data_IF_570367877075
#
_entry.id   IF_570367877075
#
_cell.length_a   1.000
_cell.length_b   1.000
_cell.length_c   1.000
_cell.angle_alpha   90.00
_cell.angle_beta   90.00
_cell.angle_gamma   90.00
#
_symmetry.space_group_name_H-M   'P 1'
#
loop_
_entity.id
_entity.type
_entity.pdbx_description
1 polymer ?
#
# COMPACT_ATOMS: atom_id res chain seq x y z
N UNK A 1 -16.04 13.11 -35.42
CA UNK A 1 -14.48 13.22 -35.62
C UNK A 1 -14.13 14.26 -33.92
N UNK A 2 -14.54 14.20 -32.86
CA UNK A 2 -13.28 13.99 -31.90
C UNK A 2 -12.83 15.62 -31.51
N UNK A 3 -13.48 16.10 -31.42
CA UNK A 3 -12.76 17.19 -30.10
C UNK A 3 -11.65 16.65 -29.23
N UNK A 4 -10.65 16.81 -29.17
CA UNK A 4 -9.58 16.37 -28.18
C UNK A 4 -10.16 16.66 -27.52
N UNK A 5 -10.15 16.48 -26.09
CA UNK A 5 -10.29 16.86 -24.80
C UNK A 5 -8.95 17.65 -24.91
N UNK A 6 -8.78 19.13 -24.82
CA UNK A 6 -7.69 19.73 -25.03
C UNK A 6 -7.58 19.72 -23.36
N UNK A 7 -5.99 19.34 -23.22
CA UNK A 7 -5.57 19.23 -22.10
C UNK A 7 -5.56 20.16 -20.92
N UNK A 8 -6.06 21.78 -21.54
CA UNK A 8 -6.19 22.68 -20.97
C UNK A 8 -7.53 22.98 -20.75
N UNK A 9 -9.08 22.49 -21.05
CA UNK A 9 -10.39 22.59 -20.46
C UNK A 9 -10.44 22.41 -18.84
N UNK A 10 -11.11 23.62 -18.16
CA UNK A 10 -10.59 23.88 -17.07
C UNK A 10 -11.37 23.17 -16.82
N UNK A 11 -12.86 23.05 -17.39
CA UNK A 11 -14.01 21.97 -16.57
C UNK A 11 -13.39 20.15 -16.54
N UNK A 12 -12.72 20.28 -17.61
CA UNK A 12 -11.88 18.53 -17.27
C UNK A 12 -11.36 18.64 -16.38
N UNK A 13 -9.62 19.14 -16.15
CA UNK A 13 -9.22 19.41 -14.85
C UNK A 13 -9.90 19.63 -13.76
N UNK A 14 -11.02 19.87 -13.69
CA UNK A 14 -11.70 20.14 -11.88
C UNK A 14 -12.64 19.22 -11.88
N UNK A 15 -12.73 18.32 -13.06
CA UNK A 15 -13.63 16.69 -12.80
C UNK A 15 -13.06 15.63 -12.23
N UNK A 16 -11.67 15.71 -13.09
CA UNK A 16 -10.42 14.89 -12.94
C UNK A 16 -9.87 14.90 -11.35
N UNK A 17 -9.43 16.32 -11.01
CA UNK A 17 -8.67 16.64 -9.62
C UNK A 17 -10.37 16.09 -8.83
N UNK A 18 -11.51 16.43 -8.85
CA UNK A 18 -12.44 16.05 -7.93
C UNK A 18 -12.47 14.95 -7.72
N UNK A 19 -12.41 13.62 -9.08
CA UNK A 19 -12.55 12.23 -8.89
C UNK A 19 -11.55 11.62 -8.35
N UNK A 20 -10.13 12.04 -8.33
CA UNK A 20 -9.06 11.55 -7.58
C UNK A 20 -9.39 12.45 -6.29
N UNK A 21 -9.51 13.09 -6.04
CA UNK A 21 -9.84 14.03 -4.47
C UNK A 21 -10.70 12.70 -3.92
N UNK A 22 -11.87 12.22 -4.42
CA UNK A 22 -12.92 11.76 -3.52
C UNK A 22 -12.27 10.71 -3.66
N UNK A 23 -11.89 9.98 -4.55
CA UNK A 23 -10.99 8.44 -4.85
C UNK A 23 -10.18 8.41 -3.25
N UNK A 24 -9.18 9.00 -3.39
CA UNK A 24 -8.19 9.07 -2.21
C UNK A 24 -8.66 9.34 -1.09
N UNK A 25 -9.68 9.97 -1.05
CA UNK A 25 -10.40 10.37 0.23
C UNK A 25 -11.40 9.02 0.70
N UNK A 26 -12.24 8.30 -0.32
CA UNK A 26 -12.67 7.52 0.45
C UNK A 26 -11.96 6.37 0.40
N UNK A 27 -11.07 5.73 0.03
CA UNK A 27 -10.20 4.92 -0.25
C UNK A 27 -9.53 5.08 1.06
N UNK A 28 -9.15 6.47 1.76
CA UNK A 28 -8.68 6.49 3.35
C UNK A 28 -9.28 5.91 3.97
N UNK A 29 -10.67 6.35 4.04
CA UNK A 29 -11.77 6.37 5.37
C UNK A 29 -12.29 4.77 4.92
N UNK A 30 -12.40 4.26 3.63
CA UNK A 30 -12.58 2.69 4.40
C UNK A 30 -11.14 1.71 4.37
N UNK A 31 -10.16 2.49 4.49
CA UNK A 31 -8.78 1.72 5.03
C UNK A 31 -8.63 1.96 6.04
N UNK A 32 -9.27 3.36 6.83
CA UNK A 32 -8.92 3.56 8.29
C UNK A 32 -10.49 3.12 8.69
N UNK A 33 -11.16 2.97 8.29
CA UNK A 33 -12.56 2.20 8.57
C UNK A 33 -12.40 0.16 9.09
N UNK A 34 -11.53 -0.03 7.84
CA UNK A 34 -11.34 -1.26 8.05
C UNK A 34 -10.42 -1.76 9.07
N UNK A 35 -9.13 -0.50 9.35
CA UNK A 35 -8.19 -1.04 10.68
C UNK A 35 -9.33 -1.58 12.32
N UNK A 36 -10.49 -0.73 12.15
CA UNK A 36 -10.94 -1.17 13.18
C UNK A 36 -12.19 -1.85 13.57
N UNK A 37 -12.40 -2.23 11.80
CA UNK A 37 -13.33 -3.61 11.82
C UNK A 37 -12.93 -4.45 10.33
N UNK A 38 -11.86 -5.53 10.50
CA UNK A 38 -11.03 -5.73 9.32
C UNK A 38 -12.45 -6.78 8.07
N UNK A 39 -12.70 -6.01 7.45
CA UNK A 39 -13.98 -6.38 6.42
C UNK A 39 -13.00 -6.76 5.00
N UNK A 40 -13.05 -7.66 4.43
CA UNK A 40 -11.94 -7.92 3.43
C UNK A 40 -12.99 -7.01 2.14
N UNK A 41 -13.97 -6.91 2.49
CA UNK A 41 -14.62 -6.10 1.25
C UNK A 41 -14.38 -4.66 0.76
N UNK A 42 -14.34 -4.19 2.28
CA UNK A 42 -13.64 -2.61 2.00
C UNK A 42 -12.67 -2.27 2.07
N UNK A 43 -11.44 -3.26 2.11
CA UNK A 43 -10.00 -3.11 1.23
C UNK A 43 -10.09 -3.52 -0.02
N UNK A 44 -11.34 -4.25 -0.33
CA UNK A 44 -11.04 -4.89 -1.93
C UNK A 44 -11.82 -3.37 -2.49
N UNK A 45 -13.13 -2.45 -2.26
CA UNK A 45 -13.16 -1.27 -2.98
C UNK A 45 -12.68 -0.55 -2.51
N UNK A 46 -11.23 -0.20 -1.62
CA UNK A 46 -10.57 0.84 -1.38
C UNK A 46 -9.30 0.62 -2.69
N UNK A 47 -8.27 -0.75 -2.52
CA UNK A 47 -7.58 -1.19 -3.51
C UNK A 47 -8.71 -0.74 -5.24
N UNK A 48 -9.22 -1.19 -5.38
CA UNK A 48 -9.91 -1.22 -6.50
C UNK A 48 -10.19 0.51 -6.91
N UNK A 49 -10.54 1.67 -6.01
CA UNK A 49 -11.15 2.63 -6.00
C UNK A 49 -9.04 3.29 -6.35
N UNK A 50 -8.26 2.53 -5.75
CA UNK A 50 -6.29 3.33 -5.85
C UNK A 50 -6.09 2.63 -7.24
N UNK A 51 -6.34 1.34 -7.87
CA UNK A 51 -6.31 0.87 -9.43
C UNK A 51 -7.42 1.89 -10.66
N UNK A 52 -8.52 2.11 -9.92
CA UNK A 52 -8.95 2.93 -10.88
C UNK A 52 -8.51 4.35 -11.12
N UNK A 53 -8.32 5.16 -9.84
CA UNK A 53 -7.30 6.44 -9.85
C UNK A 53 -6.03 5.78 -10.88
N UNK A 54 -5.47 4.97 -10.61
CA UNK A 54 -3.97 5.03 -11.58
C UNK A 54 -4.30 4.99 -12.61
N UNK A 55 -5.08 4.19 -13.24
CA UNK A 55 -5.47 3.66 -14.59
C UNK A 55 -5.81 4.91 -15.03
N UNK A 56 -6.56 5.26 -14.69
CA UNK A 56 -7.27 6.49 -15.39
C UNK A 56 -6.40 7.91 -15.79
N UNK A 57 -5.21 8.35 -14.59
CA UNK A 57 -4.36 9.42 -14.86
C UNK A 57 -3.33 8.33 -15.57
N UNK A 58 -3.24 7.11 -15.90
CA UNK A 58 -2.40 6.35 -16.33
C UNK A 58 -2.20 6.72 -18.11
N UNK A 59 -4.00 6.77 -18.49
CA UNK A 59 -4.39 6.89 -19.87
C UNK A 59 -4.85 8.91 -19.91
N UNK A 60 -5.33 9.45 -19.29
CA UNK A 60 -5.33 10.71 -19.06
C UNK A 60 -4.38 11.74 -18.45
N UNK A 61 -3.57 11.85 -19.33
CA UNK A 61 -1.97 12.83 -18.86
C UNK A 61 -2.59 14.55 -18.70
N UNK A 62 -3.52 14.68 -17.78
CA UNK A 62 -4.24 15.92 -17.00
C UNK A 62 -3.00 16.73 -16.27
N UNK A 63 -2.65 17.95 -16.41
CA UNK A 63 -1.96 19.14 -15.63
C UNK A 63 -2.74 19.48 -14.26
N UNK A 64 -2.41 18.95 -13.04
CA UNK A 64 -3.09 19.62 -11.84
C UNK A 64 -2.27 20.90 -11.60
N UNK A 65 -2.94 21.59 -11.25
CA UNK A 65 -2.41 22.86 -10.58
C UNK A 65 -1.74 22.58 -9.34
N UNK A 66 -0.40 23.22 -9.16
CA UNK A 66 0.43 22.97 -8.06
C UNK A 66 -0.22 22.78 -6.67
N UNK A 67 -1.30 23.70 -6.57
CA UNK A 67 -1.79 23.68 -4.96
C UNK A 67 -2.04 22.04 -5.00
N UNK A 68 -3.25 21.87 -5.57
CA UNK A 68 -4.00 20.98 -5.87
C UNK A 68 -3.40 19.70 -6.09
N UNK A 69 -2.38 19.66 -6.84
CA UNK A 69 -1.10 18.54 -6.67
C UNK A 69 -0.37 18.39 -5.29
N UNK A 70 -0.14 19.70 -4.40
CA UNK A 70 0.08 19.66 -3.09
C UNK A 70 -0.93 18.60 -2.45
N UNK A 71 -2.35 19.12 -2.45
CA UNK A 71 -3.29 18.90 -1.60
C UNK A 71 -3.55 17.12 -1.68
N UNK A 72 -2.74 16.92 -2.99
CA UNK A 72 -3.21 15.67 -3.54
C UNK A 72 -1.73 14.63 -2.89
N UNK A 73 -0.66 15.29 -3.17
CA UNK A 73 0.36 14.78 -2.55
C UNK A 73 0.09 14.15 -0.82
N UNK A 74 0.20 15.24 -0.18
CA UNK A 74 -0.23 15.15 1.14
C UNK A 74 -1.26 13.91 1.31
N UNK A 75 -2.55 14.32 0.91
CA UNK A 75 -3.46 12.96 1.07
C UNK A 75 -2.78 11.63 0.45
N UNK A 76 -2.38 11.08 -0.74
CA UNK A 76 -1.58 10.16 -1.01
C UNK A 76 -0.28 9.92 -0.34
N UNK A 77 0.40 10.74 0.38
CA UNK A 77 1.03 9.69 1.15
C UNK A 77 0.04 9.39 2.62
N UNK A 78 -0.55 10.10 3.05
CA UNK A 78 -1.35 9.76 4.31
C UNK A 78 -1.94 8.42 4.08
N UNK A 79 -2.61 7.99 2.46
CA UNK A 79 -3.21 6.52 1.91
C UNK A 79 -2.26 5.70 1.78
N UNK A 80 -1.19 5.93 1.31
CA UNK A 80 -0.10 5.02 1.52
C UNK A 80 0.64 4.53 2.04
N UNK A 81 0.93 5.73 3.74
CA UNK A 81 1.50 4.92 4.67
C UNK A 81 0.11 4.60 5.64
N UNK A 82 -1.13 4.67 5.70
CA UNK A 82 -2.21 4.32 6.70
C UNK A 82 -2.49 2.82 6.07
N UNK A 83 -3.04 2.92 4.88
CA UNK A 83 -3.41 1.96 3.87
C UNK A 83 -2.50 0.30 4.05
N UNK A 84 -0.84 0.74 3.60
CA UNK A 84 -0.73 -0.42 4.15
C UNK A 84 -0.45 -1.83 4.61
N UNK A 85 -0.77 -1.59 6.02
CA UNK A 85 -1.01 -2.35 6.62
C UNK A 85 -2.16 -3.29 7.29
N UNK A 86 -3.26 -2.88 7.02
CA UNK A 86 -4.60 -3.45 6.49
C UNK A 86 -4.25 -4.26 5.56
N UNK A 87 -3.84 -3.57 4.49
CA UNK A 87 -3.53 -4.16 2.84
C UNK A 87 -2.83 -5.32 2.72
N UNK A 88 -1.11 -5.34 3.39
CA UNK A 88 -0.48 -6.60 3.92
C UNK A 88 -1.06 -7.41 4.55
N UNK A 89 -2.31 -7.17 5.25
CA UNK A 89 -3.00 -8.19 6.42
C UNK A 89 -4.06 -8.97 5.16
N UNK A 90 -5.33 -8.51 4.74
CA UNK A 90 -5.82 -8.82 3.84
C UNK A 90 -5.17 -10.09 2.71
N UNK A 91 -3.76 -9.22 2.00
CA UNK A 91 -3.31 -10.49 1.08
C UNK A 91 -2.31 -11.39 2.04
N UNK A 92 -2.29 -11.25 3.27
CA UNK A 92 -1.75 -12.21 3.85
C UNK A 92 -2.40 -13.43 4.03
N UNK A 93 -4.01 -13.23 4.53
CA UNK A 93 -4.80 -13.99 4.64
C UNK A 93 -5.52 -14.71 3.46
N UNK A 94 -5.51 -13.90 2.66
CA UNK A 94 -6.04 -14.59 1.05
C UNK A 94 -4.90 -15.24 0.67
N UNK A 95 -3.13 -15.11 0.57
CA UNK A 95 -2.79 -16.27 0.42
C UNK A 95 -2.42 -17.70 1.09
N UNK A 96 -2.62 -17.30 2.30
CA UNK A 96 -2.14 -18.28 3.04
C UNK A 96 -3.31 -19.25 4.02
N UNK A 97 -4.76 -18.89 3.88
CA UNK A 97 -5.77 -19.57 4.32
C UNK A 97 -5.95 -19.74 6.19
N UNK A 98 -4.59 -19.95 6.42
CA UNK A 98 -4.47 -20.83 7.93
C UNK A 98 -3.67 -19.83 9.13
N UNK A 99 -3.96 -18.69 9.19
CA UNK A 99 -2.68 -17.39 9.55
C UNK A 99 -3.69 -17.06 10.76
N UNK A 100 -3.11 -17.84 11.46
CA UNK A 100 -3.99 -17.37 13.06
C UNK A 100 -3.19 -16.36 13.90
N UNK A 101 -3.53 -15.00 13.67
CA UNK A 101 -2.85 -13.95 14.20
C UNK A 101 -2.60 -14.02 15.92
N UNK A 102 -1.22 -13.85 16.31
CA UNK A 102 -1.30 -13.90 17.94
C UNK A 102 -1.57 -13.12 18.81
N UNK A 103 -2.18 -12.98 19.79
CA UNK A 103 -2.77 -12.55 20.25
C UNK A 103 -1.82 -10.83 20.89
N UNK A 104 -0.55 -10.83 20.50
CA UNK A 104 0.50 -9.92 20.62
C UNK A 104 0.58 -9.26 19.35
N UNK A 105 -0.10 -9.73 17.66
CA UNK A 105 0.18 -8.80 17.11
C UNK A 105 1.41 -9.25 15.99
N UNK A 106 1.86 -10.46 16.25
CA UNK A 106 2.52 -11.57 14.91
C UNK A 106 1.44 -12.80 14.36
N UNK A 107 2.57 -13.64 13.66
CA UNK A 107 1.85 -14.38 12.72
C UNK A 107 1.95 -15.95 13.41
N UNK A 108 0.76 -16.25 13.82
CA UNK A 108 1.33 -17.57 14.73
C UNK A 108 1.89 -19.05 13.02
N UNK A 109 2.93 -19.36 13.35
CA UNK A 109 3.35 -20.84 12.92
C UNK A 109 2.84 -22.07 13.53
N UNK A 110 2.31 -22.83 12.95
CA UNK A 110 2.72 -23.97 13.51
C UNK A 110 3.79 -25.00 12.81
N UNK A 111 4.46 -25.24 14.02
CA UNK A 111 5.57 -26.02 13.44
C UNK A 111 5.00 -27.43 14.07
N UNK A 112 4.79 -28.14 12.98
CA UNK A 112 4.62 -29.54 12.97
C UNK A 112 5.99 -30.26 13.27
N UNK A 113 6.00 -30.31 14.58
CA UNK A 113 6.97 -31.35 15.49
C UNK A 113 6.54 -32.21 15.59
N UNK A 114 6.40 -33.12 14.93
CA UNK A 114 7.23 -34.82 14.98
C UNK A 114 7.29 -35.30 16.43
N UNK A 115 6.06 -35.82 17.36
CA UNK A 115 6.74 -35.75 18.95
C UNK A 115 6.76 -34.24 19.34
N UNK A 116 5.29 -33.93 19.95
CA UNK A 116 5.00 -33.39 21.55
C UNK A 116 4.88 -31.74 21.19
N UNK A 117 3.26 -31.40 21.27
CA UNK A 117 2.93 -30.13 21.59
C UNK A 117 3.07 -28.86 20.49
N UNK A 118 1.86 -28.73 19.53
CA UNK A 118 1.59 -27.95 18.79
C UNK A 118 2.49 -26.60 19.22
N UNK A 119 3.49 -26.12 19.44
CA UNK A 119 4.17 -24.72 19.89
C UNK A 119 3.72 -24.12 18.78
N UNK A 120 2.97 -22.60 19.04
CA UNK A 120 2.82 -21.68 18.00
C UNK A 120 3.96 -20.88 18.37
N UNK A 121 4.44 -20.50 17.54
CA UNK A 121 5.84 -19.49 18.10
C UNK A 121 5.17 -18.56 16.77
N UNK A 122 5.16 -17.25 17.61
CA UNK A 122 4.49 -15.81 17.24
C UNK A 122 5.72 -15.09 16.67
N UNK A 123 6.41 -14.93 15.17
CA UNK A 123 7.31 -14.85 14.98
C UNK A 123 7.06 -13.22 14.18
N UNK A 124 7.54 -12.17 13.84
CA UNK A 124 7.75 -10.90 13.46
C UNK A 124 6.97 -10.36 14.44
N UNK A 125 7.64 -9.80 15.70
CA UNK A 125 7.10 -8.65 16.33
C UNK A 125 7.71 -6.92 16.08
N UNK A 126 6.97 -6.20 16.03
CA UNK A 126 6.94 -4.90 15.94
C UNK A 126 7.52 -4.47 14.77
N UNK A 127 6.98 -4.97 13.65
CA UNK A 127 7.08 -4.21 12.07
C UNK A 127 7.06 -2.99 11.66
N UNK A 128 5.66 -2.40 12.56
CA UNK A 128 4.99 -1.92 12.50
C UNK A 128 5.06 -0.31 12.13
N UNK A 129 5.98 0.49 13.07
CA UNK A 129 6.61 2.07 12.69
C UNK A 129 7.79 2.07 11.80
N UNK A 130 8.40 0.87 11.12
CA UNK A 130 9.42 0.55 10.61
C UNK A 130 8.63 0.51 9.36
N UNK A 131 7.40 -0.34 8.93
CA UNK A 131 6.25 0.06 7.72
C UNK A 131 5.96 1.18 7.52
N UNK A 132 5.99 2.11 8.68
CA UNK A 132 5.52 3.65 8.32
C UNK A 132 6.63 4.71 7.55
N UNK A 133 7.67 4.33 8.41
CA UNK A 133 9.12 4.50 7.65
C UNK A 133 9.23 4.16 6.34
N UNK A 134 9.05 2.95 5.95
CA UNK A 134 9.55 2.42 4.64
C UNK A 134 8.06 3.00 3.62
N UNK A 135 7.10 3.06 3.85
CA UNK A 135 6.21 3.38 3.16
C UNK A 135 6.15 5.29 2.88
N UNK A 136 6.29 5.51 3.79
CA UNK A 136 6.79 7.16 3.33
C UNK A 136 7.48 7.35 2.87
N UNK A 137 9.04 6.91 3.27
CA UNK A 137 10.20 6.72 2.17
C UNK A 137 9.73 6.64 0.38
N UNK A 138 8.84 5.89 0.32
CA UNK A 138 8.58 5.39 -1.15
C UNK A 138 7.49 6.34 -1.83
N UNK A 139 6.67 6.47 -0.66
CA UNK A 139 5.82 7.47 -1.37
C UNK A 139 6.34 8.61 -1.65
N UNK A 140 7.47 9.39 -0.86
CA UNK A 140 8.01 10.44 -0.80
C UNK A 140 8.69 10.04 -1.96
N UNK A 141 9.49 9.52 -2.62
CA UNK A 141 10.66 9.22 -3.12
C UNK A 141 10.21 9.00 -4.48
N UNK A 142 8.62 8.45 -4.72
CA UNK A 142 8.27 8.63 -6.18
C UNK A 142 7.63 9.99 -6.23
N UNK A 143 7.11 10.69 -5.01
CA UNK A 143 6.47 11.95 -5.92
C UNK A 143 7.78 13.29 -5.87
N UNK A 144 8.88 12.70 -5.65
CA UNK A 144 10.35 13.85 -5.88
C UNK A 144 10.61 13.05 -7.13
N UNK A 145 10.29 11.93 -7.52
CA UNK A 145 10.96 11.59 -9.13
C UNK A 145 12.35 10.70 -9.10
N UNK A 146 12.41 9.99 -7.90
CA UNK A 146 13.25 9.15 -7.34
C UNK A 146 12.92 7.91 -7.11
N UNK A 147 12.23 6.94 -8.03
CA UNK A 147 11.45 5.33 -8.02
C UNK A 147 12.49 4.50 -7.42
N UNK A 148 13.91 4.73 -8.03
CA UNK A 148 14.48 4.00 -7.02
C UNK A 148 14.79 3.69 -5.35
N UNK A 149 14.12 4.48 -5.33
CA UNK A 149 13.84 4.16 -3.66
C UNK A 149 13.79 3.48 -3.32
N UNK A 150 12.56 2.96 -3.65
CA UNK A 150 11.98 1.27 -3.72
C UNK A 150 13.54 0.11 -3.73
N UNK A 151 14.07 0.22 -4.02
CA UNK A 151 15.12 -0.68 -4.46
C UNK A 151 16.24 -0.65 -2.99
N UNK A 152 16.19 0.38 -2.42
CA UNK A 152 17.40 0.82 -1.48
C UNK A 152 16.29 0.35 -0.70
N UNK A 153 15.12 0.67 0.10
CA UNK A 153 14.39 0.03 1.14
C UNK A 153 14.28 -1.19 0.95
N UNK A 154 14.03 -1.63 -0.13
CA UNK A 154 13.93 -3.74 -0.06
C UNK A 154 15.44 -3.78 0.50
N UNK A 155 16.60 -2.72 0.21
CA UNK A 155 17.79 -3.87 0.21
C UNK A 155 18.13 -3.45 1.84
N UNK A 156 17.72 -1.98 2.37
CA UNK A 156 17.99 -2.04 4.06
C UNK A 156 16.94 -3.11 4.82
N UNK A 157 15.47 -3.44 4.25
CA UNK A 157 14.82 -4.30 4.99
C UNK A 157 15.55 -5.78 4.96
N UNK A 158 16.15 -6.14 3.58
CA UNK A 158 16.86 -7.57 3.50
C UNK A 158 17.74 -7.58 4.27
N UNK A 159 18.47 -7.15 5.01
CA UNK A 159 19.76 -6.69 5.42
C UNK A 159 19.55 -6.83 7.09
N UNK A 160 18.28 -6.38 7.43
CA UNK A 160 18.38 -5.62 8.58
C UNK A 160 17.30 -7.53 9.72
N UNK A 161 16.63 -8.03 8.76
CA UNK A 161 16.20 -9.11 8.78
C UNK A 161 16.53 -10.53 8.88
N UNK A 162 17.71 -10.73 7.95
CA UNK A 162 18.04 -12.09 7.54
C UNK A 162 18.56 -13.08 8.29
N UNK A 163 18.27 -12.92 9.93
CA UNK A 163 18.87 -13.72 11.20
C UNK A 163 17.56 -13.93 11.64
N UNK A 164 16.18 -13.47 11.47
CA UNK A 164 15.03 -14.16 11.54
C UNK A 164 14.08 -14.84 10.73
N UNK A 165 14.90 -14.70 9.71
CA UNK A 165 14.12 -15.63 8.43
C UNK A 165 14.72 -17.22 8.47
N UNK A 166 14.98 -18.06 9.23
CA UNK A 166 15.43 -19.10 9.62
C UNK A 166 14.36 -20.26 8.69
N UNK A 167 13.00 -19.90 8.81
CA UNK A 167 12.23 -20.69 7.87
C UNK A 167 11.55 -20.53 6.77
N UNK A 168 11.32 -21.40 6.13
CA UNK A 168 11.26 -21.10 4.80
C UNK A 168 9.57 -20.58 4.56
N UNK A 169 8.76 -21.19 5.53
CA UNK A 169 7.71 -20.07 6.47
C UNK A 169 7.55 -18.48 6.46
N UNK A 170 8.26 -18.50 7.38
CA UNK A 170 8.80 -17.47 7.64
C UNK A 170 9.50 -16.00 6.32
N UNK A 171 10.29 -16.64 5.64
CA UNK A 171 10.50 -16.10 4.25
C UNK A 171 9.35 -15.82 3.73
N UNK A 172 8.18 -16.35 3.60
CA UNK A 172 7.67 -16.57 2.23
C UNK A 172 6.96 -15.48 2.41
N UNK A 173 5.75 -15.46 4.12
CA UNK A 173 5.38 -14.50 4.78
C UNK A 173 5.85 -13.04 4.63
N UNK A 174 7.12 -12.99 4.79
CA UNK A 174 7.73 -11.88 4.61
C UNK A 174 8.25 -11.02 3.57
N UNK A 175 8.41 -12.06 2.38
CA UNK A 175 8.63 -11.81 0.60
C UNK A 175 7.12 -11.00 0.52
N UNK A 176 5.99 -11.80 0.69
CA UNK A 176 4.36 -11.52 0.50
C UNK A 176 4.28 -10.29 1.29
N UNK A 177 4.41 -10.00 2.46
CA UNK A 177 3.83 -8.88 3.36
C UNK A 177 4.49 -7.75 2.73
N UNK A 178 6.20 -8.14 2.44
CA UNK A 178 6.59 -7.02 1.86
C UNK A 178 6.38 -6.58 0.67
N UNK A 179 6.28 -7.03 -0.39
CA UNK A 179 5.71 -6.53 -1.88
C UNK A 179 4.74 -6.14 -1.78
N UNK A 180 3.16 -6.80 -0.91
CA UNK A 180 1.61 -5.95 -0.88
C UNK A 180 2.05 -4.72 -0.02
N UNK A 181 3.07 -4.37 0.84
CA UNK A 181 2.70 -3.30 1.03
C UNK A 181 3.79 -1.73 0.48
N UNK A 182 4.52 -2.77 -0.02
CA UNK A 182 5.20 -1.84 -1.41
C UNK A 182 4.84 -1.26 -2.38
N UNK A 183 3.57 -2.45 -2.85
CA UNK A 183 2.65 -2.36 -4.44
C UNK A 183 1.75 -1.58 -4.03
N UNK A 184 0.94 -1.51 -2.63
CA UNK A 184 -0.18 -0.54 -2.43
C UNK A 184 0.48 1.26 -2.05
N UNK A 185 1.84 1.29 -1.38
CA UNK A 185 2.30 2.72 -1.17
C UNK A 185 2.99 3.18 -3.02
N UNK A 186 3.35 2.01 -3.81
CA UNK A 186 4.04 2.53 -4.69
C UNK A 186 2.56 2.95 -5.97
N UNK A 187 1.61 1.75 -5.83
CA UNK A 187 -0.04 2.28 -6.37
C UNK A 187 -0.41 3.79 -6.14
N UNK A 188 -0.75 3.91 -5.20
CA UNK A 188 -1.01 5.08 -4.36
C UNK A 188 -0.16 6.33 -5.26
N UNK A 189 1.20 6.25 -4.47
CA UNK A 189 1.76 7.33 -5.17
C UNK A 189 2.07 7.23 -6.70
N UNK A 190 2.37 6.23 -7.41
CA UNK A 190 2.05 6.73 -8.82
C UNK A 190 1.10 7.61 -9.58
N UNK A 191 -0.38 7.00 -8.76
CA UNK A 191 -1.55 7.52 -9.22
C UNK A 191 -1.77 9.28 -9.35
N UNK A 192 -0.83 9.61 -8.02
CA UNK A 192 -0.77 11.22 -7.58
C UNK A 192 0.49 11.65 -8.29
N UNK A 193 1.40 10.68 -8.66
CA UNK A 193 2.37 11.56 -9.32
C UNK A 193 1.87 11.66 -10.85
N UNK A 194 1.79 10.52 -11.68
CA UNK A 194 1.01 10.79 -12.74
C UNK A 194 -0.46 12.24 -12.96
N UNK A 195 -1.06 12.84 -11.89
CA UNK A 195 -1.46 13.33 -11.91
C UNK A 195 -1.11 14.96 -11.72
N UNK A 196 0.50 15.29 -10.87
CA UNK A 196 1.01 16.11 -10.90
C UNK A 196 2.13 16.22 -12.30
N UNK A 197 2.32 15.12 -12.99
CA UNK A 197 3.71 15.14 -14.23
C UNK A 197 2.74 14.22 -15.44
#
# INVERSE_FOLDING_TARGET
MTDALDATDPLAVAIVVIFLFLSLCAALVLVTVAQRRPQSSLLAVAAGLVLLALVVFAVLPYNVPVLLGAILAFLGVALAVLGGNPFTRWVLIAADGRTTEGPRGGILVELAAEHSESRQEEILRGGTTIGFLERASVALGILAGFPAVIAVVVALKGVGRFSELATPAARERFIVGTLASLLWASAVAAAVWLAIW
#
